data_IF_357992270141
#
_entry.id   IF_357992270141
#
_cell.length_a   1.000
_cell.length_b   1.000
_cell.length_c   1.000
_cell.angle_alpha   90.00
_cell.angle_beta   90.00
_cell.angle_gamma   90.00
#
_symmetry.space_group_name_H-M   'P 1'
#
loop_
_entity.id
_entity.type
_entity.pdbx_description
1 polymer ?
#
# COMPACT_ATOMS: atom_id res chain seq x y z
N UNK A 1 -11.79 -6.73 13.76
CA UNK A 1 -12.43 -7.22 12.70
C UNK A 1 -13.64 -7.21 12.19
N UNK A 2 -13.96 -5.79 11.08
CA UNK A 2 -15.14 -5.54 10.93
C UNK A 2 -14.94 -6.13 9.81
N UNK A 3 -14.02 -6.59 9.06
CA UNK A 3 -13.80 -6.47 7.37
C UNK A 3 -14.37 -5.66 6.25
N UNK A 4 -13.94 -4.98 7.05
CA UNK A 4 -13.97 -3.47 6.11
C UNK A 4 -11.86 -2.82 5.58
N UNK A 5 -11.67 -2.88 4.65
CA UNK A 5 -10.47 -2.35 4.90
C UNK A 5 -10.23 -1.03 4.90
N UNK A 6 -9.61 0.00 5.85
CA UNK A 6 -9.12 1.13 5.68
C UNK A 6 -9.07 1.65 4.43
N UNK A 7 -9.83 2.92 4.06
CA UNK A 7 -9.20 3.49 3.16
C UNK A 7 -7.77 4.32 2.68
N UNK A 8 -7.46 4.40 1.74
CA UNK A 8 -6.40 4.74 1.22
C UNK A 8 -5.81 5.97 -0.05
N UNK A 9 -5.02 6.72 0.24
CA UNK A 9 -5.11 7.63 -1.03
C UNK A 9 -3.33 7.93 -1.36
N UNK A 10 -3.26 7.36 -2.61
CA UNK A 10 -1.27 7.77 -2.88
C UNK A 10 -0.40 9.28 -2.29
N UNK A 11 -1.38 10.18 -2.45
CA UNK A 11 -0.73 11.39 -1.95
C UNK A 11 -0.12 11.24 -0.23
N UNK A 12 -0.84 10.02 0.77
CA UNK A 12 0.11 9.77 1.71
C UNK A 12 0.71 9.06 1.77
N UNK A 13 1.31 8.34 0.78
CA UNK A 13 2.64 7.56 0.33
C UNK A 13 3.38 8.46 1.07
N UNK A 14 4.20 8.24 2.30
CA UNK A 14 5.08 8.24 2.88
C UNK A 14 5.97 7.29 3.80
N UNK A 15 7.35 7.38 4.38
CA UNK A 15 8.03 6.27 4.92
C UNK A 15 7.68 5.97 6.14
N UNK A 16 6.56 6.68 7.11
CA UNK A 16 6.02 6.24 7.91
C UNK A 16 4.37 5.58 7.45
N UNK A 17 4.24 5.47 6.08
CA UNK A 17 3.10 5.30 5.64
C UNK A 17 3.13 4.70 4.21
N UNK A 18 4.26 3.79 4.10
CA UNK A 18 4.32 2.86 2.74
C UNK A 18 2.57 2.37 2.15
N UNK A 19 1.95 1.76 3.53
CA UNK A 19 0.58 1.81 2.37
C UNK A 19 -0.18 2.64 2.14
N UNK A 20 0.44 4.17 1.97
CA UNK A 20 -0.88 5.09 1.92
C UNK A 20 -2.09 5.04 2.59
N UNK A 21 -2.39 4.64 3.94
CA UNK A 21 -3.07 4.16 4.85
C UNK A 21 -4.08 5.36 5.11
N UNK A 22 -5.05 5.95 5.30
CA UNK A 22 -6.21 7.20 5.19
C UNK A 22 -6.11 7.13 6.91
N UNK A 23 -5.74 7.65 7.60
CA UNK A 23 -6.01 8.00 9.02
C UNK A 23 -5.83 9.58 9.38
N UNK A 24 -6.56 9.80 10.23
CA UNK A 24 -6.39 11.36 10.86
C UNK A 24 -4.36 12.16 10.88
N UNK A 25 -3.71 10.49 11.84
CA UNK A 25 -2.37 10.92 12.07
C UNK A 25 -2.01 10.62 10.24
N UNK A 26 -1.90 9.67 10.04
CA UNK A 26 -1.31 9.60 8.46
C UNK A 26 -1.39 10.81 7.85
N UNK A 27 -2.43 12.00 7.46
CA UNK A 27 -2.82 13.09 6.48
C UNK A 27 -2.42 13.90 7.61
N UNK A 28 -1.82 14.21 8.49
CA UNK A 28 -1.10 15.22 9.66
C UNK A 28 0.39 14.91 9.15
N UNK A 29 0.64 14.00 9.43
CA UNK A 29 2.11 13.44 9.20
C UNK A 29 2.66 13.69 7.60
N UNK A 30 1.87 13.43 6.62
CA UNK A 30 2.21 13.60 5.48
C UNK A 30 1.69 15.43 5.42
N UNK A 31 0.92 16.02 5.38
CA UNK A 31 1.18 18.02 6.09
C UNK A 31 2.18 18.12 6.21
N UNK A 32 2.85 17.77 7.42
CA UNK A 32 3.78 17.86 8.33
C UNK A 32 5.06 17.85 7.21
N UNK A 33 5.59 15.97 6.55
CA UNK A 33 6.19 16.26 5.72
C UNK A 33 6.46 16.95 4.49
N UNK A 34 5.77 17.62 3.80
CA UNK A 34 5.00 18.58 2.29
C UNK A 34 5.74 19.53 3.44
N UNK A 35 5.30 20.43 4.36
CA UNK A 35 5.59 21.12 4.59
C UNK A 35 7.17 22.10 5.96
N UNK A 36 7.61 20.57 6.32
CA UNK A 36 8.18 21.46 7.39
C UNK A 36 9.45 19.67 7.30
N UNK A 37 9.54 19.13 6.34
CA UNK A 37 10.22 17.79 5.67
C UNK A 37 11.78 18.07 5.18
N UNK A 38 12.65 17.07 5.13
CA UNK A 38 13.76 17.98 4.37
C UNK A 38 14.23 18.40 3.10
N UNK A 39 12.88 18.42 2.31
CA UNK A 39 12.91 18.85 1.16
C UNK A 39 11.05 19.83 0.80
N UNK A 40 10.92 20.15 2.03
CA UNK A 40 9.40 20.64 2.30
C UNK A 40 9.52 22.23 2.18
N UNK A 41 8.13 22.58 1.84
CA UNK A 41 8.13 23.95 1.13
C UNK A 41 8.46 24.94 1.97
N UNK A 42 8.87 24.88 3.36
CA UNK A 42 9.69 25.82 4.00
C UNK A 42 11.09 25.82 3.97
N UNK A 43 11.58 24.95 3.56
CA UNK A 43 13.22 24.77 3.13
C UNK A 43 13.10 25.33 1.79
N UNK A 44 12.62 25.09 0.64
CA UNK A 44 12.39 25.64 -0.58
C UNK A 44 12.87 26.87 -0.84
N UNK A 45 11.41 27.70 0.20
CA UNK A 45 11.36 29.05 0.31
C UNK A 45 12.39 29.54 0.91
N UNK A 46 12.73 29.09 2.37
CA UNK A 46 14.37 29.85 3.03
C UNK A 46 15.13 29.87 1.97
N UNK A 47 15.87 28.45 1.08
CA UNK A 47 16.92 28.89 -0.29
C UNK A 47 16.12 30.01 -0.96
N UNK A 48 15.23 29.93 -1.42
CA UNK A 48 14.72 31.31 -2.20
C UNK A 48 14.39 32.71 -1.68
N UNK A 49 14.43 32.51 -0.81
CA UNK A 49 14.68 33.91 -0.35
C UNK A 49 15.75 34.61 0.46
N UNK A 50 17.20 33.66 0.57
CA UNK A 50 17.95 33.87 0.92
C UNK A 50 19.05 34.62 0.18
N UNK A 51 19.39 35.86 0.86
CA UNK A 51 20.20 36.70 -0.19
C UNK A 51 21.79 36.55 -0.26
N UNK A 52 21.99 35.57 0.44
CA UNK A 52 23.40 35.17 0.08
C UNK A 52 23.69 33.53 -0.85
N UNK A 53 22.55 33.12 -1.08
CA UNK A 53 22.11 32.48 -1.95
C UNK A 53 21.88 32.68 -3.75
N UNK A 54 23.08 32.68 -4.52
CA UNK A 54 23.09 32.93 -6.08
C UNK A 54 22.89 31.31 -6.29
N UNK A 55 21.60 31.25 -7.39
CA UNK A 55 21.21 30.53 -7.78
C UNK A 55 21.16 30.47 -9.08
N UNK A 56 21.77 29.79 -10.23
CA UNK A 56 21.30 29.42 -11.84
C UNK A 56 20.40 29.82 -12.03
N UNK A 57 19.92 31.05 -13.20
CA UNK A 57 18.62 30.93 -13.44
C UNK A 57 17.41 29.77 -14.10
N UNK A 58 18.69 28.71 -14.16
CA UNK A 58 17.59 27.04 -14.72
C UNK A 58 17.51 26.78 -13.13
N UNK A 59 18.10 26.97 -12.20
CA UNK A 59 18.16 26.18 -10.42
C UNK A 59 17.15 26.63 -10.04
N UNK A 60 16.55 27.89 -10.28
CA UNK A 60 15.78 29.22 -8.75
C UNK A 60 14.19 28.66 -10.16
N UNK A 61 14.43 28.66 -11.48
CA UNK A 61 13.13 27.91 -11.71
C UNK A 61 12.85 26.88 -11.70
N UNK A 62 14.04 25.74 -11.39
CA UNK A 62 12.98 24.49 -11.25
C UNK A 62 12.49 24.73 -9.46
N UNK A 63 13.18 25.16 -8.47
CA UNK A 63 12.95 25.29 -6.86
C UNK A 63 11.35 25.93 -7.78
N UNK A 64 10.81 27.31 -8.19
CA UNK A 64 9.98 27.77 -8.05
C UNK A 64 9.25 26.41 -8.34
N UNK A 65 9.34 25.79 -10.37
CA UNK A 65 8.22 24.72 -10.42
C UNK A 65 7.93 23.64 -9.25
N UNK A 66 9.23 23.27 -8.15
CA UNK A 66 8.60 22.30 -7.15
C UNK A 66 8.10 22.81 -6.15
N UNK A 67 8.37 23.92 -5.85
CA UNK A 67 7.33 25.06 -4.95
C UNK A 67 5.61 25.04 -5.03
N UNK A 68 5.84 25.64 -6.09
CA UNK A 68 4.28 25.38 -6.66
C UNK A 68 4.12 23.78 -7.00
N UNK A 69 4.33 22.77 -7.13
CA UNK A 69 3.98 21.84 -7.37
C UNK A 69 3.31 20.61 -5.69
N UNK A 70 4.53 21.65 -4.57
CA UNK A 70 4.42 21.22 -3.35
C UNK A 70 3.01 21.65 -2.57
N UNK A 71 3.18 23.33 -3.16
CA UNK A 71 2.17 24.43 -2.40
C UNK A 71 0.65 23.58 -2.80
N UNK A 72 0.26 22.86 -3.71
CA UNK A 72 -0.61 22.17 -4.55
C UNK A 72 -1.06 21.44 -4.07
N UNK A 73 -0.45 20.36 -3.80
CA UNK A 73 -0.35 18.86 -3.17
C UNK A 73 -0.57 19.18 -1.83
N UNK A 74 -0.31 19.97 -1.20
CA UNK A 74 -0.64 20.47 0.43
C UNK A 74 -1.53 21.20 0.86
N UNK A 75 -1.86 21.84 -0.44
CA UNK A 75 -3.79 22.44 -0.28
C UNK A 75 -4.60 20.76 -0.45
N UNK A 76 -4.46 20.34 -1.47
CA UNK A 76 -5.07 19.05 -1.40
C UNK A 76 -5.19 17.56 -0.01
N UNK A 77 -4.05 18.35 0.59
CA UNK A 77 -3.81 17.26 1.73
C UNK A 77 -4.78 17.97 2.87
N UNK A 78 -4.93 19.64 2.71
CA UNK A 78 -5.66 20.28 4.37
C UNK A 78 -7.10 19.58 3.15
N UNK A 79 -7.35 19.96 2.11
CA UNK A 79 -9.08 19.47 2.12
C UNK A 79 -9.32 17.83 2.12
N UNK A 80 -8.24 17.43 1.90
CA UNK A 80 -8.85 15.66 2.96
C UNK A 80 -8.59 15.68 4.12
N UNK A 81 -7.77 16.56 4.72
CA UNK A 81 -7.78 16.33 6.12
C UNK A 81 -9.42 17.03 6.54
N UNK A 82 -9.71 18.11 6.22
CA UNK A 82 -11.58 18.55 6.26
C UNK A 82 -12.59 17.61 5.70
N UNK A 83 -12.50 17.11 5.23
CA UNK A 83 -13.20 16.18 5.01
C UNK A 83 -13.19 14.77 5.51
N UNK A 84 -12.37 14.43 6.29
CA UNK A 84 -11.86 13.24 6.84
C UNK A 84 -12.61 13.03 7.91
N UNK A 85 -13.46 11.65 8.01
CA UNK A 85 -13.96 11.55 9.25
C UNK A 85 -13.31 10.39 10.25
N UNK A 86 -13.19 11.19 11.29
CA UNK A 86 -11.76 10.03 12.60
C UNK A 86 -12.43 8.90 12.49
N UNK A 87 -13.74 8.77 12.62
CA UNK A 87 -14.56 7.40 12.91
C UNK A 87 -13.93 6.69 12.07
N UNK A 88 -13.90 7.07 10.51
CA UNK A 88 -13.45 6.23 9.69
C UNK A 88 -11.97 5.22 10.09
N UNK A 89 -11.12 6.32 10.86
CA UNK A 89 -10.05 5.88 11.24
C UNK A 89 -9.95 4.56 11.91
N UNK A 90 -10.36 3.62 12.75
CA UNK A 90 -11.15 2.69 13.59
C UNK A 90 -11.05 1.50 12.24
N UNK A 91 -11.32 1.83 11.16
CA UNK A 91 -11.10 0.63 9.90
C UNK A 91 -9.75 0.30 9.50
N UNK A 92 -9.42 1.30 9.53
CA UNK A 92 -7.96 1.33 9.10
C UNK A 92 -7.07 0.45 9.90
N UNK A 93 -7.34 1.15 11.45
CA UNK A 93 -6.16 0.84 12.51
C UNK A 93 -6.32 -0.62 12.93
N UNK A 94 -7.19 -1.60 12.49
CA UNK A 94 -7.14 -2.70 12.87
C UNK A 94 -6.94 -3.66 11.77
N UNK A 95 -6.21 -3.17 10.28
CA UNK A 95 -5.59 -3.90 9.29
C UNK A 95 -4.39 -4.81 9.52
N UNK A 96 -4.89 -5.66 9.07
CA UNK A 96 -3.53 -6.39 9.27
C UNK A 96 -2.56 -6.22 8.04
N UNK A 97 -1.16 -5.74 8.32
CA UNK A 97 0.27 -5.58 7.46
C UNK A 97 0.65 -7.34 6.95
N UNK A 98 0.81 -7.12 6.09
CA UNK A 98 1.61 -8.64 5.40
C UNK A 98 2.47 -8.54 4.06
N UNK A 99 3.24 -8.41 4.49
CA UNK A 99 4.41 -8.30 3.02
C UNK A 99 4.90 -9.49 1.81
N UNK A 100 5.23 -10.66 2.85
CA UNK A 100 6.04 -11.81 2.10
C UNK A 100 4.44 -12.80 1.39
N UNK A 101 3.94 -13.10 2.50
CA UNK A 101 2.83 -14.41 1.92
C UNK A 101 1.14 -14.03 2.34
N UNK A 102 0.53 -14.64 1.26
CA UNK A 102 -1.00 -14.34 1.19
C UNK A 102 -1.64 -15.37 1.58
N UNK A 103 -2.12 -15.46 3.09
CA UNK A 103 -2.90 -16.50 3.57
C UNK A 103 -4.42 -16.47 3.51
N UNK A 104 -5.16 -17.73 2.71
CA UNK A 104 -6.54 -17.42 2.02
C UNK A 104 -7.54 -18.76 3.04
N UNK A 105 -8.20 -18.24 3.28
CA UNK A 105 -8.88 -19.63 3.97
C UNK A 105 -9.64 -20.64 2.81
N UNK A 106 -9.91 -21.41 2.45
CA UNK A 106 -10.48 -22.39 1.19
C UNK A 106 -11.91 -22.33 1.68
N UNK A 107 -12.81 -22.20 0.54
CA UNK A 107 -14.36 -22.18 0.47
C UNK A 107 -14.61 -20.41 0.65
N UNK A 108 -13.93 -19.28 1.37
CA UNK A 108 -14.56 -18.55 0.77
C UNK A 108 -14.29 -17.40 0.22
N UNK A 109 -15.04 -16.90 -0.07
CA UNK A 109 -15.00 -15.53 -1.19
C UNK A 109 -13.73 -14.23 -0.77
N UNK A 110 -13.02 -14.07 -1.66
CA UNK A 110 -12.29 -12.81 -0.87
C UNK A 110 -11.99 -11.67 -2.45
N UNK A 111 -12.47 -10.68 -2.29
CA UNK A 111 -12.74 -9.38 -2.91
C UNK A 111 -11.03 -8.91 -2.53
N UNK A 112 -10.07 -9.02 -3.59
CA UNK A 112 -8.70 -8.25 -3.71
C UNK A 112 -8.92 -6.88 -4.36
N UNK A 113 -8.73 -5.50 -3.83
CA UNK A 113 -8.54 -4.31 -4.33
C UNK A 113 -6.91 -4.10 -4.42
N UNK A 114 -6.61 -3.97 -5.90
CA UNK A 114 -5.16 -3.55 -6.13
C UNK A 114 -4.55 -2.21 -6.49
N UNK A 115 -3.76 -1.85 -6.29
CA UNK A 115 -3.07 -0.32 -6.78
C UNK A 115 -1.62 -0.13 -7.06
N UNK A 116 -1.22 0.28 -7.93
CA UNK A 116 -0.28 0.50 -8.26
C UNK A 116 0.43 1.88 -7.71
N UNK A 117 1.80 1.84 -7.16
CA UNK A 117 2.74 3.31 -7.09
C UNK A 117 3.06 4.11 -8.27
N UNK A 118 3.38 2.75 -8.98
CA UNK A 118 4.46 3.22 -10.36
C UNK A 118 4.17 3.18 -11.38
N UNK A 119 4.10 2.29 -12.03
CA UNK A 119 4.07 1.49 -13.52
C UNK A 119 2.87 0.75 -13.22
N UNK A 120 2.12 0.26 -14.55
CA UNK A 120 0.89 -0.83 -14.95
C UNK A 120 1.75 -1.91 -14.56
N UNK A 121 1.01 -2.52 -13.71
CA UNK A 121 1.46 -4.59 -12.89
C UNK A 121 0.51 -5.00 -13.89
N UNK A 122 0.59 -6.48 -13.75
CA UNK A 122 -0.53 -7.06 -13.96
C UNK A 122 -0.39 -8.73 -12.83
N UNK A 123 -1.26 -8.22 -11.91
CA UNK A 123 -1.52 -9.09 -10.37
C UNK A 123 -2.23 -10.60 -11.17
N UNK A 124 -1.52 -11.68 -11.36
CA UNK A 124 -1.67 -12.83 -11.94
C UNK A 124 -1.80 -14.35 -10.61
N UNK A 125 -2.77 -14.67 -10.66
CA UNK A 125 -2.96 -15.75 -10.03
C UNK A 125 -3.23 -17.42 -11.20
N UNK A 126 -1.93 -18.17 -11.52
CA UNK A 126 -1.77 -18.73 -12.13
C UNK A 126 -2.69 -19.99 -12.14
N UNK A 127 -2.62 -20.22 -11.69
CA UNK A 127 -3.30 -21.88 -10.47
C UNK A 127 -5.21 -21.23 -10.41
N UNK A 128 -5.65 -20.19 -10.08
CA UNK A 128 -6.97 -19.91 -10.23
C UNK A 128 -7.20 -18.89 -10.93
N UNK A 129 -6.51 -19.02 -12.41
CA UNK A 129 -6.84 -18.70 -13.52
C UNK A 129 -7.52 -17.11 -13.32
N UNK A 130 -7.17 -16.17 -12.61
CA UNK A 130 -7.17 -14.96 -12.68
C UNK A 130 -6.23 -13.92 -12.81
N UNK A 131 -6.79 -12.92 -13.55
CA UNK A 131 -5.88 -11.94 -13.32
C UNK A 131 -6.33 -10.63 -13.63
N UNK A 132 -5.61 -9.55 -13.03
CA UNK A 132 -5.81 -8.14 -13.11
C UNK A 132 -4.95 -7.60 -13.43
N UNK A 133 -5.16 -6.35 -14.08
CA UNK A 133 -3.71 -5.47 -14.48
C UNK A 133 -4.14 -4.19 -13.38
N UNK A 134 -2.94 -3.81 -12.84
CA UNK A 134 -2.69 -2.85 -11.87
C UNK A 134 -2.67 -1.26 -12.07
N UNK A 135 -3.39 -0.16 -12.32
CA UNK A 135 -3.00 0.72 -12.10
C UNK A 135 -2.73 2.15 -12.33
N UNK A 136 -1.89 2.27 -12.46
CA UNK A 136 -1.51 3.59 -11.08
C UNK A 136 -2.82 4.64 -11.35
N UNK A 137 -3.16 5.43 -10.30
CA UNK A 137 -4.34 6.53 -10.14
C UNK A 137 -5.38 6.06 -9.86
N UNK A 138 -5.99 4.35 -9.95
CA UNK A 138 -6.95 3.73 -10.46
C UNK A 138 -6.90 2.07 -9.49
N UNK A 139 -7.46 1.82 -8.62
CA UNK A 139 -8.25 0.69 -7.82
C UNK A 139 -8.95 0.22 -8.92
N UNK A 140 -7.95 -0.97 -9.04
CA UNK A 140 -8.66 -2.51 -9.46
C UNK A 140 -9.08 -3.20 -8.95
N UNK A 141 -10.38 -4.13 -9.56
CA UNK A 141 -10.68 -5.12 -8.52
C UNK A 141 -10.81 -6.98 -8.93
N UNK A 142 -10.81 -7.37 -8.23
CA UNK A 142 -11.15 -8.95 -8.52
C UNK A 142 -11.22 -9.52 -7.71
N UNK A 143 -12.49 -10.83 -8.17
CA UNK A 143 -12.90 -11.54 -7.16
C UNK A 143 -12.45 -13.16 -7.46
N UNK A 144 -12.30 -14.13 -6.43
CA UNK A 144 -12.45 -14.97 -6.38
C UNK A 144 -12.68 -16.11 -5.45
N UNK A 145 -13.03 -17.92 -5.62
CA UNK A 145 -13.02 -17.97 -4.39
C UNK A 145 -12.30 -19.60 -4.13
N UNK A 146 -10.97 -19.56 -2.99
CA UNK A 146 -9.69 -20.64 -3.39
C UNK A 146 -10.81 -22.34 -2.96
N UNK A 147 -10.38 -22.94 -3.75
CA UNK A 147 -11.53 -24.57 -3.80
C UNK A 147 -10.55 -25.86 -3.03
N UNK A 148 -9.29 -25.17 -3.31
CA UNK A 148 -8.21 -26.26 -2.97
C UNK A 148 -7.57 -25.69 -1.88
N UNK A 149 -6.74 -26.27 -0.88
CA UNK A 149 -6.00 -26.24 -0.21
C UNK A 149 -4.78 -26.18 -0.77
N UNK A 150 -3.29 -25.76 -0.20
CA UNK A 150 -2.01 -25.90 -0.26
C UNK A 150 -1.68 -27.46 -0.37
N UNK A 151 -2.21 -28.20 0.54
CA UNK A 151 -1.94 -29.10 1.41
C UNK A 151 -2.66 -30.50 -0.25
N UNK A 152 -3.61 -30.27 -0.44
CA UNK A 152 -4.73 -30.71 -1.32
C UNK A 152 -3.87 -30.67 -3.11
N UNK A 153 -3.38 -29.31 -2.92
CA UNK A 153 -2.73 -29.28 -4.49
C UNK A 153 -1.11 -30.34 -4.22
N UNK A 154 -0.53 -30.22 -3.38
CA UNK A 154 0.54 -30.40 -2.96
C UNK A 154 0.59 -32.14 -3.67
N UNK A 155 -0.47 -32.92 -2.91
CA UNK A 155 -0.84 -34.41 -3.12
C UNK A 155 -1.57 -34.35 -4.67
N UNK A 156 -1.97 -33.22 -5.55
CA UNK A 156 -2.48 -33.63 -6.94
C UNK A 156 -1.96 -33.40 -7.81
N UNK A 157 -0.33 -33.13 -7.63
CA UNK A 157 0.44 -32.25 -8.25
C UNK A 157 1.71 -33.28 -8.01
N UNK A 158 1.53 -34.20 -6.77
CA UNK A 158 2.63 -34.98 -6.45
C UNK A 158 3.94 -34.14 -6.36
N UNK A 159 3.66 -32.83 -5.44
CA UNK A 159 5.15 -31.89 -5.82
C UNK A 159 4.81 -31.16 -4.26
N UNK A 160 5.64 -31.84 -2.89
CA UNK A 160 5.54 -31.28 -1.74
C UNK A 160 5.95 -29.50 -1.41
N UNK A 161 6.90 -29.27 -2.29
CA UNK A 161 7.10 -28.09 -2.23
C UNK A 161 6.79 -27.16 -3.06
N UNK A 162 5.59 -27.67 -3.80
CA UNK A 162 4.35 -27.07 -4.31
C UNK A 162 3.77 -25.39 -3.43
N UNK A 163 3.51 -24.43 -4.23
CA UNK A 163 2.63 -23.23 -3.24
C UNK A 163 2.30 -23.00 -4.09
N UNK A 164 0.77 -21.78 -3.44
CA UNK A 164 0.12 -20.86 -5.13
C UNK A 164 0.98 -19.62 -4.98
N UNK A 165 1.21 -19.30 -6.21
CA UNK A 165 1.82 -17.57 -6.18
C UNK A 165 0.73 -17.05 -6.81
N UNK A 166 1.18 -15.56 -6.41
CA UNK A 166 0.50 -14.60 -7.17
C UNK A 166 2.11 -13.72 -7.93
N UNK A 167 1.76 -13.24 -9.34
CA UNK A 167 2.59 -13.20 -10.02
C UNK A 167 2.58 -11.75 -10.70
N UNK A 168 4.34 -11.10 -10.87
CA UNK A 168 3.53 -10.02 -12.29
C UNK A 168 3.36 -10.59 -13.32
N UNK A 169 2.57 -10.39 -14.39
CA UNK A 169 2.21 -10.63 -15.56
C UNK A 169 2.38 -9.30 -16.76
N UNK A 170 3.22 -8.31 -15.85
CA UNK A 170 3.65 -7.50 -16.94
C UNK A 170 5.16 -7.04 -17.05
N UNK A 171 5.93 -6.97 -17.89
CA UNK A 171 7.10 -6.39 -17.77
C UNK A 171 6.79 -5.03 -17.06
N UNK A 172 7.67 -4.87 -15.65
CA UNK A 172 7.32 -3.10 -15.05
C UNK A 172 8.54 -3.12 -14.30
N UNK A 173 9.92 -3.27 -15.15
CA UNK A 173 10.92 -2.55 -14.46
C UNK A 173 11.98 -3.56 -14.19
N UNK A 174 13.41 -3.29 -13.76
CA UNK A 174 14.41 -4.34 -13.93
C UNK A 174 14.42 -5.16 -12.63
N UNK A 175 13.76 -5.09 -11.54
CA UNK A 175 13.04 -6.13 -10.36
C UNK A 175 12.25 -6.82 -10.84
N UNK A 176 11.57 -6.72 -12.34
CA UNK A 176 10.06 -7.67 -12.13
C UNK A 176 10.26 -8.79 -12.06
N UNK A 177 11.47 -9.63 -12.81
CA UNK A 177 11.91 -11.18 -11.96
C UNK A 177 11.52 -11.23 -10.63
N UNK A 178 11.75 -10.98 -9.80
CA UNK A 178 11.74 -10.98 -8.30
C UNK A 178 9.94 -10.59 -7.44
N UNK A 179 9.25 -10.24 -8.83
CA UNK A 179 7.90 -9.68 -8.87
C UNK A 179 6.71 -11.11 -8.16
N UNK A 180 6.99 -12.08 -7.38
CA UNK A 180 6.45 -12.88 -6.50
C UNK A 180 6.01 -12.94 -5.24
N UNK A 181 4.76 -13.39 -4.94
CA UNK A 181 4.73 -13.36 -3.61
C UNK A 181 3.79 -14.95 -3.24
N UNK A 182 3.82 -15.81 -2.07
CA UNK A 182 3.28 -17.14 -2.13
C UNK A 182 2.39 -16.63 -1.48
N UNK A 183 1.17 -17.87 -2.40
CA UNK A 183 0.21 -17.83 -1.67
C UNK A 183 -0.49 -19.03 -1.37
N UNK A 184 -1.17 -19.06 0.17
CA UNK A 184 -1.17 -20.30 1.22
C UNK A 184 -2.37 -20.04 1.34
N UNK A 185 -3.27 -21.80 0.99
CA UNK A 185 -4.46 -21.90 0.77
C UNK A 185 -4.61 -22.99 2.46
N UNK A 186 -5.34 -22.31 3.45
CA UNK A 186 -5.64 -23.06 4.55
C UNK A 186 -6.97 -23.73 4.88
N UNK A 187 -7.14 -24.26 5.74
CA UNK A 187 -8.46 -25.54 6.05
C UNK A 187 -8.89 -24.22 6.96
N UNK A 188 -9.91 -24.27 7.48
CA UNK A 188 -10.85 -22.96 8.12
C UNK A 188 -10.27 -23.32 9.37
N UNK A 189 -9.81 -24.46 10.50
CA UNK A 189 -9.34 -24.05 11.57
C UNK A 189 -7.97 -23.82 11.87
N UNK A 190 -7.09 -24.19 10.85
CA UNK A 190 -5.87 -23.72 10.78
C UNK A 190 -5.85 -21.76 10.28
N UNK A 191 -6.62 -21.89 9.47
CA UNK A 191 -6.87 -20.47 9.23
C UNK A 191 -7.11 -19.40 10.41
N UNK A 192 -8.08 -20.12 11.23
CA UNK A 192 -8.28 -19.46 12.59
C UNK A 192 -7.35 -19.18 13.43
N UNK A 193 -6.56 -20.08 13.45
CA UNK A 193 -5.14 -20.19 14.29
C UNK A 193 -4.17 -19.26 13.83
N UNK A 194 -3.99 -19.04 12.09
CA UNK A 194 -3.25 -17.98 11.50
C UNK A 194 -3.45 -16.57 12.24
N UNK A 195 -5.05 -16.23 12.29
CA UNK A 195 -5.40 -15.09 12.05
C UNK A 195 -5.13 -14.32 13.35
N UNK A 196 -5.53 -15.76 14.67
CA UNK A 196 -5.75 -15.32 15.90
C UNK A 196 -4.08 -14.40 16.33
N UNK A 197 -3.27 -15.18 15.60
CA UNK A 197 -1.73 -15.24 15.84
C UNK A 197 -1.22 -13.62 15.04
N UNK A 198 -1.87 -13.30 14.10
CA UNK A 198 -1.72 -12.21 13.65
C UNK A 198 -2.38 -10.57 14.24
N UNK A 199 -3.57 -11.29 15.04
CA UNK A 199 -4.79 -10.14 16.04
C UNK A 199 -3.56 -9.09 16.59
N UNK A 200 -1.92 -9.47 16.62
CA UNK A 200 -1.03 -7.94 17.66
C UNK A 200 -0.22 -7.90 16.31
N UNK A 201 -0.33 -7.50 15.47
CA UNK A 201 0.52 -6.75 14.26
C UNK A 201 -0.23 -6.33 13.25
N UNK A 202 -1.10 -5.45 13.73
CA UNK A 202 -2.00 -4.72 12.75
C UNK A 202 -1.41 -3.08 12.53
N UNK A 203 -1.73 -2.28 11.44
CA UNK A 203 -1.32 -1.19 10.89
C UNK A 203 -0.82 -0.25 12.14
N UNK A 204 -1.73 -0.13 13.47
CA UNK A 204 -1.55 0.49 14.43
C UNK A 204 -0.71 -0.13 15.50
N UNK A 205 -0.32 -0.97 15.36
CA UNK A 205 0.93 -1.74 16.18
C UNK A 205 2.20 -1.36 15.29
N UNK A 206 1.82 -1.82 14.16
CA UNK A 206 3.42 -1.64 12.95
C UNK A 206 3.89 -0.17 13.28
N UNK A 207 3.30 0.64 12.79
CA UNK A 207 3.16 2.35 12.32
C UNK A 207 3.12 2.82 13.60
N UNK A 208 2.58 2.68 14.36
CA UNK A 208 1.73 3.74 15.77
C UNK A 208 2.06 2.78 17.08
N UNK A 209 2.84 1.95 17.16
CA UNK A 209 2.95 1.76 18.49
C UNK A 209 3.19 2.76 19.18
N UNK A 210 2.21 2.43 20.52
CA UNK A 210 2.39 3.33 21.56
C UNK A 210 3.80 2.78 22.33
N UNK A 211 4.26 3.29 22.69
CA UNK A 211 6.13 3.46 23.30
C UNK A 211 5.15 3.56 24.99
#
# INVERSE_FOLDING_TARGET
LDNILGKFDYKLTADNNELAIMTTNTIDSAIHYMESGSDGINLIEDKLNDEHLIFSDSDRESLLIDLDRKNKLVGLLYQMKERHDPNSDATAWDDFIQKDTLYLCKGKEYEFNFRSKDVIHSAYFPHFRAQMNTVPGMTTRMKFTPTLTTLEMREKKNDKKFNYALLCNKICGGAHYKMKMMVVVLEENTYKIWLNNKSTQTFRDKYFASN
#
